data_IF_480998232421
#
_entry.id   IF_480998232421
#
_cell.length_a   1.000
_cell.length_b   1.000
_cell.length_c   1.000
_cell.angle_alpha   90.00
_cell.angle_beta   90.00
_cell.angle_gamma   90.00
#
_symmetry.space_group_name_H-M   'P 1'
#
loop_
_entity.id
_entity.type
_entity.pdbx_description
1 polymer ?
#
# COMPACT_ATOMS: atom_id res chain seq x y z
N UNK A 1 -11.49 35.97 21.90
CA UNK A 1 -10.34 35.71 20.32
C UNK A 1 -9.55 35.37 20.63
N UNK A 2 -8.24 34.98 21.19
CA UNK A 2 -7.26 34.03 21.76
C UNK A 2 -7.48 33.11 21.94
N UNK A 3 -7.99 32.90 22.81
CA UNK A 3 -8.42 31.30 23.43
C UNK A 3 -8.61 30.64 22.72
N UNK A 4 -9.55 31.09 21.92
CA UNK A 4 -10.43 30.08 21.06
C UNK A 4 -9.34 29.29 19.82
N UNK A 5 -8.47 30.57 19.17
CA UNK A 5 -7.60 30.63 18.05
C UNK A 5 -6.26 29.47 18.54
N UNK A 6 -5.79 29.22 20.11
CA UNK A 6 -5.48 28.69 21.07
C UNK A 6 -5.14 27.08 20.71
N UNK A 7 -6.50 26.98 21.16
CA UNK A 7 -7.18 25.35 21.39
C UNK A 7 -7.31 24.64 20.10
N UNK A 8 -7.70 25.49 18.90
CA UNK A 8 -7.72 25.48 17.32
C UNK A 8 -6.61 24.68 16.89
N UNK A 9 -5.60 25.30 17.26
CA UNK A 9 -3.81 25.29 17.16
C UNK A 9 -3.45 23.87 17.88
N UNK A 10 -3.83 23.64 19.32
CA UNK A 10 -3.49 22.54 20.28
C UNK A 10 -4.60 21.19 19.64
N UNK A 11 -5.70 21.40 19.34
CA UNK A 11 -6.23 20.33 18.43
C UNK A 11 -5.76 19.83 17.72
N UNK A 12 -5.29 20.66 16.42
CA UNK A 12 -4.68 20.88 15.35
C UNK A 12 -3.55 19.90 15.43
N UNK A 13 -2.34 20.28 16.02
CA UNK A 13 -1.31 19.88 16.55
C UNK A 13 -1.76 18.09 16.93
N UNK A 14 -2.47 17.93 17.96
CA UNK A 14 -2.82 16.83 18.81
C UNK A 14 -3.52 15.90 17.47
N UNK A 15 -4.25 15.86 16.63
CA UNK A 15 -4.62 15.00 15.30
C UNK A 15 -3.85 15.04 14.46
N UNK A 16 -3.00 15.68 14.12
CA UNK A 16 -1.70 15.40 13.34
C UNK A 16 -0.70 13.98 13.79
N UNK A 17 -0.61 14.78 15.45
CA UNK A 17 0.73 13.42 15.98
C UNK A 17 -0.21 12.28 16.15
N UNK A 18 -1.66 12.20 16.50
CA UNK A 18 -2.90 11.33 16.36
C UNK A 18 -2.70 10.46 14.21
N UNK A 19 -2.32 11.12 13.53
CA UNK A 19 -2.43 10.63 12.37
C UNK A 19 -0.78 10.34 11.73
N UNK A 20 0.19 10.65 12.46
CA UNK A 20 1.06 10.68 12.12
C UNK A 20 2.34 9.23 12.75
N UNK A 21 1.18 9.07 14.12
CA UNK A 21 1.74 7.60 14.46
C UNK A 21 2.03 5.80 13.59
N UNK A 22 2.93 5.64 13.45
CA UNK A 22 3.50 4.37 12.63
C UNK A 22 2.42 3.60 13.46
N UNK A 23 1.38 2.84 12.30
CA UNK A 23 0.73 1.49 13.07
C UNK A 23 1.85 0.67 13.42
N UNK A 24 1.51 0.32 14.63
CA UNK A 24 2.53 -0.76 15.60
C UNK A 24 2.61 -2.33 15.00
N UNK A 25 1.36 -2.27 14.21
CA UNK A 25 1.36 -3.77 13.29
C UNK A 25 2.94 -3.60 12.22
N UNK A 26 2.79 -2.20 11.61
CA UNK A 26 4.19 -2.03 10.35
C UNK A 26 5.55 -2.53 10.95
N UNK A 27 5.44 -2.26 12.13
CA UNK A 27 6.81 -2.43 13.11
C UNK A 27 7.47 -3.87 12.62
N UNK A 28 6.94 -4.89 13.01
CA UNK A 28 6.84 -6.24 12.88
C UNK A 28 7.21 -6.86 11.60
N UNK A 29 7.17 -6.45 10.81
CA UNK A 29 6.91 -6.49 9.33
C UNK A 29 8.42 -7.00 8.58
N UNK A 30 8.94 -7.85 7.74
CA UNK A 30 9.76 -8.18 6.89
C UNK A 30 9.80 -7.04 6.03
N UNK A 31 10.84 -6.69 5.32
CA UNK A 31 11.28 -5.76 4.30
C UNK A 31 9.94 -5.36 3.35
N UNK A 32 9.86 -6.45 2.50
CA UNK A 32 8.67 -6.78 1.59
C UNK A 32 7.11 -6.39 2.02
N UNK A 33 6.85 -6.96 2.99
CA UNK A 33 5.51 -6.96 3.86
C UNK A 33 5.25 -5.44 3.99
N UNK A 34 6.63 -4.79 4.47
CA UNK A 34 6.35 -2.97 5.19
C UNK A 34 5.95 -2.61 3.89
N UNK A 35 6.66 -2.54 3.10
CA UNK A 35 6.48 -2.04 1.96
C UNK A 35 5.10 -1.63 0.90
N UNK A 36 4.82 -3.00 1.04
CA UNK A 36 2.84 -3.08 0.78
C UNK A 36 1.79 -3.01 1.94
N UNK A 37 1.86 -3.27 3.13
CA UNK A 37 0.64 -3.64 3.68
C UNK A 37 0.35 -2.39 4.64
N UNK A 38 1.34 -1.76 4.38
CA UNK A 38 1.29 0.09 5.15
C UNK A 38 0.69 1.11 4.09
N UNK A 39 0.35 0.13 2.65
CA UNK A 39 -0.74 1.32 2.14
C UNK A 39 -2.12 0.44 2.21
N UNK A 40 -3.26 1.16 2.43
CA UNK A 40 -4.62 1.09 3.10
C UNK A 40 -5.37 1.01 1.37
N UNK A 41 -4.92 1.55 0.77
CA UNK A 41 -5.32 1.14 -1.03
C UNK A 41 -4.45 0.35 -1.62
N UNK A 42 -3.58 -0.86 -0.86
CA UNK A 42 -3.09 -1.82 -2.03
C UNK A 42 -3.90 -2.72 -2.44
N UNK A 43 -5.36 -2.46 -2.94
CA UNK A 43 -6.01 -3.39 -3.88
C UNK A 43 -6.54 -2.60 -4.76
N UNK A 44 -6.47 -1.35 -4.65
CA UNK A 44 -6.52 -0.49 -5.76
C UNK A 44 -4.99 -0.01 -6.48
N UNK A 45 -4.36 0.16 -6.01
CA UNK A 45 -2.96 0.18 -6.39
C UNK A 45 -1.80 -1.33 -6.44
N UNK A 46 -2.63 -1.79 -6.93
CA UNK A 46 -1.99 -3.70 -6.75
C UNK A 46 -0.84 -3.97 -7.44
N UNK A 47 -0.53 -2.53 -8.49
CA UNK A 47 0.52 -3.47 -9.61
C UNK A 47 1.98 -2.05 -8.31
N UNK A 48 1.62 -1.58 -7.21
CA UNK A 48 2.70 -1.14 -6.70
C UNK A 48 3.90 -1.90 -5.73
N UNK A 49 2.66 -3.37 -5.57
CA UNK A 49 3.77 -4.56 -4.92
C UNK A 49 5.00 -5.31 -5.68
N UNK A 50 4.88 -4.84 -7.18
CA UNK A 50 5.87 -5.18 -8.24
C UNK A 50 6.97 -4.63 -7.60
N UNK A 51 7.37 -3.27 -6.90
CA UNK A 51 8.18 -2.41 -6.31
C UNK A 51 9.01 -2.53 -5.17
N UNK A 52 7.59 -3.74 -4.02
CA UNK A 52 8.46 -4.31 -2.99
C UNK A 52 9.23 -5.65 -2.81
N UNK A 53 9.58 -6.03 -4.06
CA UNK A 53 10.65 -7.55 -4.34
C UNK A 53 11.80 -7.08 -3.86
N UNK A 54 12.84 -7.53 -2.88
CA UNK A 54 14.20 -7.54 -2.49
C UNK A 54 15.16 -8.66 -3.12
N UNK A 55 16.25 -8.92 -2.90
CA UNK A 55 17.38 -9.64 -3.11
C UNK A 55 17.65 -9.78 -4.85
N UNK A 56 18.24 -11.06 -5.47
CA UNK A 56 19.00 -10.74 -6.34
C UNK A 56 17.85 -10.60 -7.55
N UNK A 57 16.55 -11.05 -7.24
CA UNK A 57 15.51 -10.12 -8.57
C UNK A 57 15.31 -8.79 -8.34
N UNK A 58 16.14 -8.18 -7.65
CA UNK A 58 15.62 -6.53 -7.38
C UNK A 58 14.13 -6.47 -7.11
N UNK A 59 13.72 -5.67 -8.25
CA UNK A 59 12.60 -4.66 -8.13
C UNK A 59 11.95 -5.37 -9.87
N UNK A 60 10.93 -5.90 -9.62
CA UNK A 60 10.54 -6.51 -10.80
C UNK A 60 9.38 -6.05 -11.48
N UNK A 61 9.72 -4.88 -11.98
CA UNK A 61 8.80 -3.32 -12.01
C UNK A 61 8.20 -3.53 -13.64
N UNK A 62 8.58 -4.34 -14.65
CA UNK A 62 8.01 -4.94 -15.68
C UNK A 62 6.75 -5.26 -16.29
N UNK A 63 5.66 -5.41 -14.89
CA UNK A 63 4.55 -5.75 -14.75
C UNK A 63 3.65 -4.62 -13.81
N UNK A 64 4.24 -3.12 -14.26
CA UNK A 64 3.05 -2.16 -13.67
C UNK A 64 3.02 -1.25 -14.81
N UNK A 65 2.56 -0.25 -15.11
CA UNK A 65 2.14 0.67 -16.10
C UNK A 65 0.93 0.46 -16.77
N UNK A 66 0.82 1.88 -17.63
CA UNK A 66 -0.67 2.34 -18.48
C UNK A 66 -0.81 0.80 -19.58
N UNK A 67 0.06 0.02 -19.84
CA UNK A 67 -0.12 -1.06 -20.76
C UNK A 67 -0.15 -2.15 -19.95
N UNK A 68 -0.52 -2.34 -18.92
CA UNK A 68 -0.60 -4.00 -17.98
C UNK A 68 -2.16 -3.96 -17.88
N UNK A 69 -2.93 -4.86 -18.56
CA UNK A 69 -3.70 -5.69 -18.33
C UNK A 69 -4.26 -5.95 -17.12
N UNK A 70 -5.14 -5.73 -16.28
CA UNK A 70 -5.85 -6.43 -15.61
C UNK A 70 -6.87 -7.50 -15.78
N UNK A 71 -6.71 -8.80 -15.74
CA UNK A 71 -7.62 -9.79 -16.09
C UNK A 71 -8.08 -10.09 -15.01
N UNK A 72 -9.26 -10.73 -14.85
CA UNK A 72 -10.18 -11.41 -13.59
C UNK A 72 -10.65 -12.50 -14.57
N UNK A 73 -9.96 -13.92 -13.62
CA UNK A 73 -10.18 -15.18 -13.54
C UNK A 73 -11.85 -15.08 -12.58
N UNK A 74 -12.98 -15.65 -13.73
CA UNK A 74 -14.28 -15.95 -13.48
C UNK A 74 -14.79 -17.45 -13.40
N UNK A 75 -13.88 -18.14 -13.97
CA UNK A 75 -14.06 -19.47 -14.26
C UNK A 75 -13.14 -20.35 -13.67
N UNK A 76 -13.14 -21.72 -12.65
CA UNK A 76 -12.55 -22.51 -12.42
C UNK A 76 -12.04 -23.50 -12.92
N UNK A 77 -12.49 -23.56 -14.38
CA UNK A 77 -12.07 -24.76 -15.69
C UNK A 77 -10.83 -24.51 -16.22
N UNK A 78 -9.74 -25.89 -16.39
CA UNK A 78 -9.04 -26.21 -17.07
C UNK A 78 -9.12 -26.51 -18.32
N UNK A 79 -8.99 -25.70 -19.72
CA UNK A 79 -8.63 -26.64 -20.49
C UNK A 79 -7.24 -26.60 -20.98
N UNK A 80 -6.21 -27.74 -20.75
CA UNK A 80 -5.22 -27.87 -21.19
C UNK A 80 -4.48 -27.89 -22.76
N UNK A 81 -5.04 -28.08 -23.63
CA UNK A 81 -5.69 -28.18 -25.10
C UNK A 81 -5.58 -27.05 -25.60
N UNK A 82 -5.96 -26.09 -25.18
CA UNK A 82 -6.43 -24.34 -25.64
C UNK A 82 -6.05 -23.86 -24.08
N UNK A 83 -4.77 -23.10 -24.28
CA UNK A 83 -4.45 -22.11 -23.06
C UNK A 83 -4.79 -20.58 -23.39
#
# INVERSE_FOLDING_TARGET
MATTLSWCFTLALFMVSLMASPSSSLANMNVIDKCWRGNPLWRSQRQQLAKCSVGFAGKMINNIGKDVVKYKVIDLSDHPLSP
#
